data_IF_693929153571
#
_entry.id   IF_693929153571
#
_cell.length_a   1.000
_cell.length_b   1.000
_cell.length_c   1.000
_cell.angle_alpha   90.00
_cell.angle_beta   90.00
_cell.angle_gamma   90.00
#
_symmetry.space_group_name_H-M   'P 1'
#
loop_
_entity.id
_entity.type
_entity.pdbx_description
1 polymer ?
#
# COMPACT_ATOMS: atom_id res chain seq x y z
N UNK A 1 28.25 9.61 -9.92
CA UNK A 1 27.71 10.78 -9.46
C UNK A 1 28.04 10.59 -7.80
N UNK A 2 28.31 11.36 -6.59
CA UNK A 2 28.17 11.02 -5.31
C UNK A 2 26.29 11.06 -4.92
N UNK A 3 26.04 10.14 -4.33
CA UNK A 3 24.25 10.02 -4.13
C UNK A 3 23.81 11.38 -3.16
N UNK A 4 22.88 12.28 -3.35
CA UNK A 4 22.57 13.15 -2.52
C UNK A 4 21.83 12.80 -1.63
N UNK A 5 20.75 11.62 -1.25
CA UNK A 5 20.29 11.25 -0.16
C UNK A 5 21.05 9.87 0.07
N UNK A 6 20.64 9.33 1.19
CA UNK A 6 21.33 8.13 1.73
C UNK A 6 20.21 6.94 1.40
N UNK A 7 20.65 5.86 1.31
CA UNK A 7 20.08 4.80 0.32
C UNK A 7 18.84 4.21 1.60
N UNK A 8 18.88 4.36 2.85
CA UNK A 8 18.33 3.84 3.95
C UNK A 8 16.97 4.53 3.58
N UNK A 9 17.11 6.09 3.11
CA UNK A 9 16.18 7.20 2.83
C UNK A 9 15.31 6.55 1.46
N UNK A 10 15.53 5.97 0.83
CA UNK A 10 14.75 5.45 -0.48
C UNK A 10 13.66 4.34 0.03
N UNK A 11 12.32 4.81 -1.04
CA UNK A 11 11.19 3.56 -0.75
C UNK A 11 11.48 3.70 -2.97
N UNK A 12 11.52 2.29 -3.31
CA UNK A 12 11.34 2.05 -4.44
C UNK A 12 10.16 1.03 -4.68
N UNK A 13 9.00 1.60 -4.62
CA UNK A 13 7.82 0.87 -4.55
C UNK A 13 6.63 1.12 -6.47
N UNK A 14 5.80 -0.16 -6.30
CA UNK A 14 5.48 -0.48 -7.96
C UNK A 14 3.91 -0.17 -7.00
N UNK A 15 2.70 0.47 -7.68
CA UNK A 15 1.45 0.15 -7.62
C UNK A 15 0.91 -1.15 -8.48
N UNK A 16 0.49 -2.26 -8.19
CA UNK A 16 -0.10 -3.15 -8.48
C UNK A 16 -1.62 -3.21 -8.10
N UNK A 17 -2.19 -3.59 -9.72
CA UNK A 17 -3.56 -4.13 -9.31
C UNK A 17 -4.48 -4.52 -10.71
N UNK A 18 -5.63 -4.89 -10.30
CA UNK A 18 -6.18 -5.35 -12.19
C UNK A 18 -7.11 -4.12 -12.37
N UNK A 19 -7.49 -4.60 -13.24
CA UNK A 19 -8.54 -3.26 -14.31
C UNK A 19 -9.22 -2.46 -13.51
N UNK A 20 -9.23 -1.35 -13.53
CA UNK A 20 -10.29 -0.49 -13.01
C UNK A 20 -10.22 -0.54 -11.44
N UNK A 21 -8.97 -1.13 -10.55
CA UNK A 21 -9.12 -0.68 -9.37
C UNK A 21 -8.85 0.61 -8.53
N UNK A 22 -8.14 1.46 -8.88
CA UNK A 22 -8.10 2.67 -9.15
C UNK A 22 -6.64 3.12 -9.20
N UNK A 23 -5.48 1.99 -9.89
CA UNK A 23 -4.30 2.23 -10.09
C UNK A 23 -3.93 3.89 -10.18
N UNK A 24 -4.03 4.16 -11.40
CA UNK A 24 -3.65 5.70 -11.76
C UNK A 24 -4.16 6.69 -11.11
N UNK A 25 -5.22 6.38 -10.61
CA UNK A 25 -6.14 7.56 -9.53
C UNK A 25 -5.25 7.62 -8.66
N UNK A 26 -4.87 6.42 -7.79
CA UNK A 26 -4.09 6.47 -6.29
C UNK A 26 -2.54 7.10 -6.97
N UNK A 27 -1.79 6.87 -7.59
CA UNK A 27 -0.62 7.35 -8.34
C UNK A 27 -0.54 8.68 -8.09
N UNK A 28 -2.03 9.32 -8.87
CA UNK A 28 -2.17 10.80 -9.25
C UNK A 28 -2.22 11.49 -7.61
N UNK A 29 -2.74 11.22 -6.83
CA UNK A 29 -2.71 11.29 -5.16
C UNK A 29 -1.73 11.56 -4.63
N UNK A 30 -0.82 10.63 -4.90
CA UNK A 30 0.40 9.90 -4.53
C UNK A 30 1.59 11.55 -4.87
N UNK A 31 1.53 11.67 -6.15
CA UNK A 31 1.95 12.37 -7.02
C UNK A 31 1.24 14.47 -6.21
N UNK A 32 0.05 14.04 -6.26
CA UNK A 32 -0.67 15.91 -5.80
C UNK A 32 -0.23 16.06 -4.47
N UNK A 33 -0.18 14.95 -3.31
CA UNK A 33 0.14 14.98 -1.62
C UNK A 33 1.61 15.16 -1.61
N UNK A 34 2.45 14.37 -2.26
CA UNK A 34 3.63 15.11 -2.44
C UNK A 34 4.66 16.07 -2.92
N UNK A 35 3.39 17.27 -3.43
CA UNK A 35 3.36 18.33 -4.01
C UNK A 35 4.18 18.04 -5.08
N UNK A 36 4.51 17.34 -6.18
CA UNK A 36 4.67 17.15 -7.10
C UNK A 36 4.25 17.37 -8.37
N UNK A 37 2.78 17.38 -7.82
CA UNK A 37 1.46 17.70 -8.86
C UNK A 37 0.70 18.89 -8.27
N UNK A 38 0.68 20.24 -8.84
CA UNK A 38 -0.27 20.89 -8.51
C UNK A 38 -1.38 20.78 -9.18
N UNK A 39 -2.06 19.88 -9.87
CA UNK A 39 -3.39 19.23 -10.51
C UNK A 39 -3.82 18.12 -9.97
N UNK A 40 -4.91 17.72 -8.98
CA UNK A 40 -5.63 16.55 -9.52
C UNK A 40 -5.67 15.99 -11.03
N UNK A 41 -5.33 14.94 -11.58
CA UNK A 41 -5.18 14.81 -12.89
C UNK A 41 -6.88 13.67 -12.37
N UNK A 42 -7.63 14.12 -13.39
CA UNK A 42 -8.60 12.87 -13.49
C UNK A 42 -8.47 11.66 -14.89
N UNK A 43 -7.87 10.57 -14.27
CA UNK A 43 -7.65 9.55 -15.48
C UNK A 43 -9.09 9.66 -16.40
N UNK A 44 -10.35 9.85 -16.62
CA UNK A 44 -11.87 9.92 -17.10
C UNK A 44 -11.50 11.42 -18.13
N UNK A 45 -10.48 12.16 -17.89
CA UNK A 45 -10.57 13.55 -18.46
C UNK A 45 -9.35 13.22 -19.17
N UNK A 46 -8.76 12.11 -19.69
CA UNK A 46 -7.59 12.06 -20.25
C UNK A 46 -6.19 12.94 -19.29
N UNK A 47 -6.04 14.04 -18.36
CA UNK A 47 -5.77 14.50 -17.49
C UNK A 47 -4.47 13.71 -16.86
N UNK A 48 -4.66 12.66 -16.89
CA UNK A 48 -3.39 11.90 -15.93
C UNK A 48 -1.92 11.45 -16.49
N UNK A 49 -0.88 12.25 -15.35
CA UNK A 49 0.01 12.50 -15.30
C UNK A 49 1.07 11.48 -16.03
N UNK A 50 1.14 10.05 -15.63
CA UNK A 50 1.24 8.38 -15.83
C UNK A 50 1.21 8.36 -17.28
N UNK A 51 0.08 8.63 -17.90
CA UNK A 51 -0.51 7.60 -18.90
C UNK A 51 -0.18 8.90 -19.96
N UNK A 52 0.90 9.18 -20.72
CA UNK A 52 0.98 9.93 -21.21
C UNK A 52 1.26 9.56 -23.14
N UNK A 53 1.12 8.16 -23.40
CA UNK A 53 0.08 7.69 -24.70
C UNK A 53 -1.12 8.04 -25.26
N UNK A 54 -1.35 8.43 -26.46
CA UNK A 54 -2.68 8.95 -27.03
C UNK A 54 -3.74 7.33 -26.64
N UNK A 55 -3.08 6.34 -26.60
CA UNK A 55 -3.58 5.34 -26.41
C UNK A 55 -4.37 4.61 -24.78
N UNK A 56 -3.54 5.13 -24.22
CA UNK A 56 -3.66 5.00 -22.48
C UNK A 56 -4.50 6.03 -22.46
N UNK A 57 -4.79 7.37 -22.64
CA UNK A 57 -5.81 8.62 -22.70
C UNK A 57 -6.80 8.09 -22.83
N UNK A 58 -7.01 7.52 -24.54
CA UNK A 58 -8.08 7.02 -25.20
C UNK A 58 -8.93 5.95 -24.15
N UNK A 59 -7.99 5.01 -23.41
CA UNK A 59 -8.79 3.89 -23.46
C UNK A 59 -8.35 3.73 -22.05
N UNK A 60 -8.34 4.48 -20.99
CA UNK A 60 -8.27 5.11 -19.82
C UNK A 60 -7.41 3.84 -19.22
N UNK A 61 -6.59 3.11 -19.84
CA UNK A 61 -5.44 1.92 -18.99
C UNK A 61 -4.21 2.56 -19.08
N UNK A 62 -3.60 1.93 -18.27
CA UNK A 62 -2.17 1.98 -18.36
C UNK A 62 -1.62 0.65 -19.19
N UNK A 63 -0.55 1.27 -20.37
CA UNK A 63 0.07 0.55 -21.25
C UNK A 63 1.75 0.24 -21.01
N UNK A 64 2.28 1.06 -20.65
CA UNK A 64 4.01 1.28 -20.41
C UNK A 64 4.02 1.72 -18.85
N UNK A 65 5.00 0.81 -18.44
CA UNK A 65 5.41 1.46 -16.90
C UNK A 65 6.40 2.81 -16.85
N UNK A 66 5.56 3.90 -16.10
CA UNK A 66 6.03 5.07 -16.08
C UNK A 66 6.79 5.26 -14.37
N UNK A 67 8.03 5.50 -14.52
CA UNK A 67 8.67 6.19 -13.14
C UNK A 67 8.71 6.83 -12.68
N UNK A 68 8.33 7.66 -11.59
CA UNK A 68 8.37 9.26 -11.12
C UNK A 68 9.25 9.05 -9.77
N UNK A 69 9.81 9.94 -9.73
CA UNK A 69 10.29 10.66 -8.01
C UNK A 69 9.44 11.49 -7.64
N UNK A 70 9.20 11.19 -6.49
CA UNK A 70 9.09 12.36 -5.22
C UNK A 70 9.15 12.37 -3.97
N UNK A 71 9.39 13.21 -3.35
CA UNK A 71 9.79 13.12 -1.48
C UNK A 71 8.32 13.17 -0.86
N UNK A 72 8.10 12.37 0.38
CA UNK A 72 7.60 12.28 1.47
C UNK A 72 8.23 12.46 2.78
N UNK A 73 7.18 13.34 3.56
CA UNK A 73 7.65 13.16 4.92
C UNK A 73 7.01 12.09 5.98
N UNK A 74 7.76 11.63 6.55
CA UNK A 74 7.02 10.62 7.45
C UNK A 74 7.09 11.06 8.70
N UNK A 75 6.17 10.34 9.50
CA UNK A 75 6.05 10.50 11.00
C UNK A 75 7.19 11.19 12.03
N UNK A 76 8.25 10.65 11.97
CA UNK A 76 9.44 10.56 12.47
C UNK A 76 9.76 12.34 11.80
N UNK A 77 9.13 12.99 11.06
CA UNK A 77 9.65 14.14 10.24
C UNK A 77 10.84 13.86 9.34
N UNK A 78 11.37 12.98 8.77
CA UNK A 78 12.44 13.00 7.88
C UNK A 78 11.80 13.07 6.44
N UNK A 79 12.53 13.35 5.38
CA UNK A 79 12.18 13.25 4.32
C UNK A 79 12.80 11.75 3.18
N UNK A 80 11.53 11.16 3.20
CA UNK A 80 12.15 10.47 2.06
C UNK A 80 11.72 10.24 0.37
N UNK A 81 12.76 9.67 -0.36
CA UNK A 81 12.55 9.48 -1.78
C UNK A 81 11.67 8.58 -2.20
N UNK A 82 10.62 8.85 -2.75
CA UNK A 82 9.84 7.95 -3.34
C UNK A 82 10.12 7.73 -4.98
N UNK A 83 10.39 6.37 -5.37
CA UNK A 83 10.51 6.15 -7.02
C UNK A 83 9.73 5.27 -7.18
N UNK A 84 8.33 5.87 -7.85
CA UNK A 84 7.25 5.07 -8.26
C UNK A 84 7.11 4.66 -9.24
N UNK A 85 6.91 3.32 -9.58
CA UNK A 85 6.80 2.79 -10.81
C UNK A 85 5.30 2.31 -11.10
N UNK A 86 4.52 3.01 -12.08
CA UNK A 86 3.45 2.43 -12.09
C UNK A 86 3.34 1.69 -13.04
N UNK A 87 2.74 0.40 -12.71
CA UNK A 87 2.62 -0.69 -13.31
C UNK A 87 1.35 -1.10 -14.39
N UNK A 88 1.46 -1.88 -15.52
CA UNK A 88 0.48 -2.41 -16.28
C UNK A 88 -0.96 -3.14 -15.43
N UNK A 89 -2.19 -2.93 -15.27
CA UNK A 89 -3.10 -3.83 -14.30
C UNK A 89 -3.80 -4.33 -15.33
N UNK A 90 -3.39 -4.93 -16.64
CA UNK A 90 -4.43 -5.81 -17.90
C UNK A 90 -3.14 -7.06 -18.37
N UNK A 91 -4.19 -8.01 -17.80
CA UNK A 91 -3.54 -9.28 -18.18
C UNK A 91 -2.30 -9.39 -19.33
N UNK A 92 -2.74 -8.82 -20.72
CA UNK A 92 -2.19 -8.59 -21.61
C UNK A 92 -0.80 -7.79 -21.69
N UNK A 93 -0.56 -7.33 -20.62
CA UNK A 93 0.69 -6.68 -20.71
C UNK A 93 1.65 -7.32 -19.30
N UNK A 94 1.23 -8.51 -18.88
CA UNK A 94 2.05 -9.45 -17.92
C UNK A 94 3.70 -9.27 -18.43
N UNK A 95 3.78 -8.79 -19.04
CA UNK A 95 5.62 -9.21 -19.08
C UNK A 95 6.33 -7.99 -18.53
N UNK A 96 5.24 -6.66 -18.81
CA UNK A 96 5.79 -5.31 -18.18
C UNK A 96 5.27 -5.57 -16.46
N UNK A 97 4.23 -6.21 -16.32
CA UNK A 97 4.35 -5.92 -14.37
C UNK A 97 5.64 -7.12 -13.92
N UNK A 98 6.12 -8.38 -15.13
CA UNK A 98 6.89 -8.81 -14.45
C UNK A 98 8.57 -8.26 -14.45
N UNK A 99 9.02 -7.52 -15.31
CA UNK A 99 9.89 -6.76 -15.42
C UNK A 99 9.67 -5.68 -14.37
N UNK A 100 8.71 -4.97 -14.27
CA UNK A 100 8.55 -4.20 -12.87
C UNK A 100 8.98 -4.35 -11.59
N UNK A 101 8.09 -5.90 -11.53
CA UNK A 101 8.25 -6.47 -9.72
C UNK A 101 9.67 -7.15 -9.77
N UNK A 102 10.74 -7.30 -10.95
CA UNK A 102 11.82 -7.76 -10.36
C UNK A 102 12.86 -6.10 -10.36
N UNK A 103 12.44 -5.06 -10.60
CA UNK A 103 13.17 -3.86 -10.14
C UNK A 103 12.68 -3.20 -8.80
N UNK A 104 11.42 -3.67 -8.44
CA UNK A 104 11.10 -3.37 -7.06
C UNK A 104 11.39 -3.52 -6.29
N UNK A 105 11.56 -2.57 -5.01
CA UNK A 105 11.84 -3.18 -3.61
C UNK A 105 10.74 -3.53 -2.87
N UNK A 106 9.81 -3.00 -3.42
CA UNK A 106 8.56 -3.40 -2.20
C UNK A 106 6.95 -2.63 -3.64
N UNK A 107 6.01 -3.33 -2.67
CA UNK A 107 4.75 -3.12 -3.85
C UNK A 107 3.60 -2.66 -3.21
N UNK A 108 2.29 -1.87 -3.83
CA UNK A 108 1.42 -1.59 -2.92
C UNK A 108 0.30 -2.14 -3.70
N UNK A 109 -0.32 -3.39 -3.40
CA UNK A 109 -1.65 -4.40 -3.69
C UNK A 109 -2.96 -3.65 -4.01
N UNK A 110 -3.21 -3.21 -4.51
CA UNK A 110 -4.68 -2.20 -4.64
C UNK A 110 -6.02 -3.25 -4.94
N UNK A 111 -7.09 -3.30 -4.30
CA UNK A 111 -7.57 -3.95 -4.56
C UNK A 111 -9.07 -3.21 -4.51
N UNK A 112 -10.46 -3.37 -5.17
CA UNK A 112 -11.64 -2.59 -5.22
C UNK A 112 -12.39 -3.00 -4.41
N UNK A 113 -12.84 -2.40 -3.39
CA UNK A 113 -13.84 -2.78 -2.20
C UNK A 113 -14.92 -3.54 -2.21
N UNK A 114 -15.19 -3.16 -3.50
CA UNK A 114 -16.60 -3.95 -4.01
C UNK A 114 -16.47 -5.21 -4.89
N UNK A 115 -15.71 -5.63 -5.75
CA UNK A 115 -14.57 -6.56 -6.27
C UNK A 115 -14.62 -7.62 -4.75
N UNK A 116 -13.45 -7.39 -4.49
CA UNK A 116 -12.11 -8.02 -3.20
C UNK A 116 -10.80 -8.58 -4.67
N UNK A 117 -10.97 -9.80 -4.44
CA UNK A 117 -9.71 -10.75 -4.79
C UNK A 117 -10.29 -10.97 -5.81
N UNK A 118 -10.00 -10.60 -7.49
CA UNK A 118 -10.33 -11.02 -8.43
C UNK A 118 -9.63 -11.69 -9.58
N UNK A 119 -9.77 -12.78 -10.38
CA UNK A 119 -8.65 -14.03 -10.43
C UNK A 119 -7.57 -12.75 -11.17
N UNK A 120 -7.30 -11.82 -12.02
CA UNK A 120 -6.17 -11.08 -12.82
C UNK A 120 -5.53 -10.51 -11.13
N UNK A 121 -6.52 -10.16 -10.17
CA UNK A 121 -5.09 -10.00 -8.94
C UNK A 121 -4.64 -10.96 -8.51
N UNK A 122 -5.18 -12.18 -8.37
CA UNK A 122 -4.19 -13.68 -7.80
C UNK A 122 -3.02 -13.89 -9.14
N UNK A 123 -3.59 -13.28 -10.65
CA UNK A 123 -2.08 -13.73 -11.26
C UNK A 123 -1.25 -12.77 -10.99
N UNK A 124 -1.43 -11.22 -10.34
CA UNK A 124 -0.57 -10.25 -10.45
C UNK A 124 0.01 -10.67 -9.32
N UNK A 125 -0.70 -11.01 -8.06
CA UNK A 125 -0.30 -11.48 -6.40
C UNK A 125 1.18 -12.87 -6.67
N UNK A 126 0.64 -13.90 -7.73
CA UNK A 126 1.48 -14.65 -7.88
C UNK A 126 2.67 -14.36 -8.61
N UNK A 127 2.82 -13.59 -9.47
CA UNK A 127 4.04 -12.58 -10.03
C UNK A 127 4.78 -11.91 -9.00
N UNK A 128 4.31 -11.16 -7.66
CA UNK A 128 5.04 -10.70 -6.87
C UNK A 128 5.66 -12.01 -6.05
N UNK A 129 4.81 -13.16 -5.52
CA UNK A 129 5.06 -14.01 -4.66
C UNK A 129 6.27 -14.90 -5.80
N UNK A 130 6.47 -14.82 -6.80
CA UNK A 130 7.73 -15.58 -7.76
C UNK A 130 9.27 -14.33 -7.32
N UNK A 131 8.95 -13.24 -7.47
CA UNK A 131 10.00 -12.27 -6.85
C UNK A 131 9.82 -12.06 -5.57
N UNK A 132 9.49 -12.62 -4.64
CA UNK A 132 9.66 -11.82 -3.03
C UNK A 132 9.10 -11.15 -3.15
N UNK A 133 8.53 -10.33 -3.46
CA UNK A 133 8.27 -8.47 -3.32
C UNK A 133 7.69 -8.23 -2.01
N UNK A 134 8.19 -7.60 -1.15
CA UNK A 134 7.39 -7.01 -0.22
C UNK A 134 6.49 -6.20 -0.69
N UNK A 135 5.21 -6.37 0.34
CA UNK A 135 3.71 -5.80 0.05
C UNK A 135 2.66 -5.49 0.89
N UNK A 136 2.04 -4.09 0.37
CA UNK A 136 1.43 -3.93 1.24
C UNK A 136 -0.36 -4.04 0.38
N UNK A 137 -1.45 -4.22 1.07
CA UNK A 137 -2.40 -3.74 0.64
C UNK A 137 -3.48 -2.51 1.21
N UNK A 138 -3.90 -2.29 -0.55
CA UNK A 138 -4.85 -0.78 0.18
C UNK A 138 -5.98 -1.37 -0.79
N UNK A 139 -7.05 -1.64 -0.08
CA UNK A 139 -9.03 -1.71 -0.56
C UNK A 139 -9.32 -0.60 -0.81
N UNK A 140 -9.16 -0.22 -1.79
CA UNK A 140 -9.69 1.06 -3.11
C UNK A 140 -10.95 1.39 -2.94
N UNK A 141 -11.53 1.91 -3.03
CA UNK A 141 -12.65 2.70 -3.18
C UNK A 141 -14.29 2.03 -2.15
N UNK A 142 -13.39 2.40 -1.09
CA UNK A 142 -14.39 2.43 0.14
C UNK A 142 -15.73 3.57 -0.05
N UNK A 143 -15.66 4.11 -0.89
CA UNK A 143 -16.95 4.61 -1.37
C UNK A 143 -18.19 4.29 -2.15
N UNK A 144 -17.40 3.22 -3.09
CA UNK A 144 -18.31 2.91 -3.78
C UNK A 144 -19.77 1.68 -3.15
N UNK A 145 -20.91 1.95 -3.99
CA UNK A 145 -21.82 1.15 -3.38
C UNK A 145 -21.23 -0.52 -3.63
N UNK A 146 -21.86 -1.10 -2.69
CA UNK A 146 -21.27 -2.28 -1.89
C UNK A 146 -20.00 -2.94 -1.56
N UNK A 147 -19.49 -1.73 -1.66
CA UNK A 147 -17.84 -1.50 -1.02
C UNK A 147 -18.00 -2.54 0.22
N UNK A 148 -16.90 -3.27 0.82
CA UNK A 148 -17.23 -4.48 1.33
C UNK A 148 -15.69 -4.69 2.26
N UNK A 149 -14.94 -3.78 2.94
CA UNK A 149 -13.52 -3.93 3.67
C UNK A 149 -13.50 -5.37 4.24
N UNK A 150 -14.53 -6.18 4.64
CA UNK A 150 -14.00 -7.27 5.39
C UNK A 150 -14.35 -8.67 4.63
N UNK A 151 -15.15 -8.52 3.83
CA UNK A 151 -15.60 -9.19 2.70
C UNK A 151 -14.08 -9.21 1.86
N UNK A 152 -13.54 -8.11 1.48
CA UNK A 152 -12.05 -8.36 1.23
C UNK A 152 -10.91 -8.43 1.82
N UNK A 153 -10.90 -8.42 2.86
CA UNK A 153 -9.94 -9.33 3.97
C UNK A 153 -9.89 -10.78 4.08
N UNK A 154 -11.58 -11.02 3.84
CA UNK A 154 -11.81 -12.95 4.06
C UNK A 154 -10.80 -13.41 2.57
N UNK A 155 -11.30 -12.61 1.62
CA UNK A 155 -10.68 -12.72 0.35
C UNK A 155 -9.42 -13.07 -0.02
N UNK A 156 -8.52 -12.55 0.88
CA UNK A 156 -7.18 -12.44 0.80
C UNK A 156 -7.06 -13.60 0.99
N UNK A 157 -7.04 -13.93 2.10
CA UNK A 157 -6.55 -15.44 2.90
C UNK A 157 -7.22 -16.60 1.84
N UNK A 158 -8.85 -16.50 1.35
CA UNK A 158 -9.69 -17.80 0.75
C UNK A 158 -9.06 -17.51 -0.32
N UNK A 159 -9.03 -16.45 -1.30
CA UNK A 159 -8.48 -16.78 -2.56
C UNK A 159 -6.76 -16.70 -3.05
N UNK A 160 -5.76 -15.71 -2.53
CA UNK A 160 -4.60 -15.59 -2.50
C UNK A 160 -3.97 -16.56 -1.69
N UNK A 161 -4.51 -17.30 -0.54
CA UNK A 161 -3.69 -18.22 0.43
C UNK A 161 -2.79 -17.51 1.23
N UNK A 162 -2.72 -15.82 1.32
CA UNK A 162 -1.60 -14.94 1.92
C UNK A 162 -2.61 -14.33 3.12
N UNK A 163 -1.75 -14.24 4.57
CA UNK A 163 -2.16 -13.62 5.64
C UNK A 163 -2.15 -12.18 5.31
N UNK A 164 -3.39 -11.42 5.28
CA UNK A 164 -3.63 -9.42 5.32
C UNK A 164 -3.30 -9.85 7.34
N UNK A 165 -2.80 -8.84 7.74
CA UNK A 165 -2.70 -8.19 8.58
C UNK A 165 -3.62 -6.84 8.57
N UNK A 166 -4.27 -6.68 9.43
CA UNK A 166 -5.52 -5.39 9.23
C UNK A 166 -4.84 -4.39 9.98
N UNK A 167 -4.46 -3.78 9.47
CA UNK A 167 -3.41 -1.91 10.22
C UNK A 167 -4.75 -0.78 10.47
N UNK A 168 -6.42 -0.86 9.27
CA UNK A 168 -7.20 0.16 9.31
C UNK A 168 -8.42 -0.03 9.31
N UNK A 169 -9.19 0.45 10.23
CA UNK A 169 -10.63 -0.09 9.79
C UNK A 169 -11.41 1.03 9.16
N UNK A 170 -12.48 0.59 8.12
CA UNK A 170 -13.06 2.31 7.67
C UNK A 170 -14.21 2.05 8.62
N UNK A 171 -14.29 3.65 8.76
CA UNK A 171 -15.43 4.31 9.52
C UNK A 171 -16.86 5.01 8.11
N UNK A 172 -17.25 4.13 8.40
CA UNK A 172 -18.91 4.23 7.60
C UNK A 172 -18.05 3.39 5.87
N UNK A 173 -18.90 3.23 4.86
CA UNK A 173 -18.83 2.72 3.90
C UNK A 173 -19.66 2.90 2.92
N UNK A 174 -19.53 2.92 1.75
CA UNK A 174 -19.83 3.91 0.39
C UNK A 174 -20.31 5.11 0.63
N UNK A 175 -21.22 5.76 0.53
CA UNK A 175 -21.59 7.11 0.48
C UNK A 175 -21.20 7.89 2.48
N UNK A 176 -21.39 7.20 3.55
CA UNK A 176 -21.00 7.48 4.66
C UNK A 176 -19.76 7.01 5.18
N UNK A 177 -18.74 6.81 3.87
CA UNK A 177 -17.42 6.79 4.06
C UNK A 177 -16.76 7.88 4.66
N UNK A 178 -16.35 8.17 5.75
CA UNK A 178 -15.73 9.16 5.92
C UNK A 178 -14.23 9.28 7.12
N UNK A 179 -13.97 8.41 7.50
CA UNK A 179 -12.68 7.66 7.66
C UNK A 179 -12.01 6.37 8.26
N UNK A 180 -10.97 6.12 8.77
CA UNK A 180 -10.47 5.18 9.00
C UNK A 180 -10.01 5.19 10.28
N UNK A 181 -10.25 3.79 10.89
CA UNK A 181 -9.30 4.03 12.53
C UNK A 181 -7.87 3.58 11.82
N UNK A 182 -7.08 3.94 12.93
CA UNK A 182 -5.56 3.61 12.86
C UNK A 182 -5.59 2.65 14.39
N UNK A 183 -5.03 1.34 14.09
CA UNK A 183 -5.04 0.13 14.63
C UNK A 183 -3.56 0.05 15.85
N UNK A 184 -2.94 1.21 15.30
CA UNK A 184 -1.38 1.31 16.02
C UNK A 184 -1.60 2.34 16.91
N UNK A 185 -2.27 3.56 16.24
CA UNK A 185 -2.39 4.60 17.98
C UNK A 185 -3.61 4.42 18.00
N UNK A 186 -4.75 3.58 18.26
CA UNK A 186 -5.99 3.09 18.88
C UNK A 186 -6.52 5.20 18.62
N UNK A 187 -6.97 5.67 17.51
CA UNK A 187 -7.22 6.78 17.11
C UNK A 187 -8.50 6.96 16.06
N UNK A 188 -9.48 7.69 15.73
CA UNK A 188 -9.96 7.43 14.36
C UNK A 188 -9.45 8.67 13.30
N UNK A 189 -8.99 8.85 12.33
CA UNK A 189 -9.09 9.99 11.18
C UNK A 189 -10.06 9.90 10.29
N UNK A 190 -10.57 11.13 10.68
CA UNK A 190 -12.01 11.52 9.80
C UNK A 190 -12.00 12.53 9.02
N UNK A 191 -11.80 12.79 7.76
CA UNK A 191 -11.34 13.62 6.60
C UNK A 191 -13.04 14.13 6.59
N UNK A 192 -12.34 16.09 6.84
CA UNK A 192 -13.26 16.83 6.52
C UNK A 192 -13.96 17.19 4.92
N UNK A 193 -15.31 16.70 4.62
CA UNK A 193 -15.56 16.68 2.95
C UNK A 193 -15.35 18.03 2.27
N UNK A 194 -14.69 19.09 2.81
CA UNK A 194 -14.74 20.29 2.43
C UNK A 194 -13.18 20.68 1.40
N UNK A 195 -12.84 19.44 2.34
CA UNK A 195 -10.87 19.91 1.35
C UNK A 195 -10.19 18.38 0.60
N UNK A 196 -9.43 18.89 -0.14
CA UNK A 196 -8.99 17.74 -1.18
C UNK A 196 -7.74 17.49 -0.13
N UNK A 197 -8.55 16.41 0.41
CA UNK A 197 -8.35 15.07 1.53
C UNK A 197 -7.40 15.69 2.18
N UNK A 198 -6.17 16.86 2.25
CA UNK A 198 -5.23 17.57 3.15
C UNK A 198 -5.34 17.49 4.48
N UNK A 199 -6.72 17.68 5.08
CA UNK A 199 -7.02 18.20 6.25
C UNK A 199 -8.22 16.58 6.80
N UNK A 200 -7.76 16.21 7.84
CA UNK A 200 -8.72 15.20 8.53
C UNK A 200 -8.38 15.45 10.51
N UNK A 201 -9.24 15.24 11.13
CA UNK A 201 -9.38 15.59 12.39
C UNK A 201 -8.95 14.06 13.27
N UNK A 202 -7.88 14.07 14.14
CA UNK A 202 -7.21 12.59 15.08
C UNK A 202 -8.71 12.89 16.39
N UNK A 203 -9.30 11.80 16.20
CA UNK A 203 -10.78 11.61 16.75
C UNK A 203 -10.76 10.75 18.08
N UNK A 204 -11.68 10.49 18.80
CA UNK A 204 -11.48 9.07 19.29
C UNK A 204 -12.46 8.16 18.32
N UNK A 205 -12.06 6.89 19.00
CA UNK A 205 -12.28 6.00 18.01
C UNK A 205 -14.06 5.64 18.39
N UNK A 206 -15.18 6.12 17.23
CA UNK A 206 -16.84 5.69 17.65
C UNK A 206 -16.87 4.72 18.38
N UNK A 207 -17.81 4.05 19.29
CA UNK A 207 -18.70 3.70 20.01
C UNK A 207 -19.13 2.54 19.42
N UNK A 208 -19.26 2.23 18.69
CA UNK A 208 -19.78 0.97 17.45
C UNK A 208 -18.53 0.63 17.00
N UNK A 209 -17.67 1.13 16.85
CA UNK A 209 -16.08 0.55 16.22
C UNK A 209 -15.27 0.30 17.15
N UNK A 210 -15.04 0.45 18.59
CA UNK A 210 -14.59 0.55 19.52
C UNK A 210 -14.13 -1.26 20.23
N UNK A 211 -15.11 -1.89 20.29
CA UNK A 211 -15.16 -3.33 20.43
C UNK A 211 -13.81 -4.04 19.64
N UNK A 212 -14.78 -3.91 18.11
CA UNK A 212 -13.99 -4.52 16.73
C UNK A 212 -12.54 -4.19 16.56
N UNK A 213 -12.08 -2.51 17.10
CA UNK A 213 -10.48 -2.04 16.71
C UNK A 213 -9.88 -2.67 17.61
N UNK A 214 -10.43 -2.74 18.60
CA UNK A 214 -9.98 -3.87 19.70
C UNK A 214 -9.36 -5.40 19.58
N UNK A 215 -10.21 -5.64 19.20
CA UNK A 215 -9.95 -7.26 18.75
C UNK A 215 -9.82 -7.38 17.80
N UNK A 216 -9.33 -6.51 16.34
CA UNK A 216 -8.55 -6.45 15.23
C UNK A 216 -6.83 -5.79 15.71
N UNK A 217 -6.97 -4.82 16.60
CA UNK A 217 -5.34 -4.96 17.05
C UNK A 217 -4.87 -5.82 17.84
N UNK A 218 -5.63 -6.98 19.33
CA UNK A 218 -5.30 -8.19 19.12
C UNK A 218 -4.59 -8.76 17.92
N UNK A 219 -5.69 -9.10 17.05
CA UNK A 219 -4.65 -9.69 15.84
C UNK A 219 -3.39 -9.54 14.98
N UNK A 220 -3.90 -8.04 15.32
CA UNK A 220 -2.75 -7.41 14.62
C UNK A 220 -1.26 -7.50 15.79
N UNK A 221 -1.48 -7.29 16.67
CA UNK A 221 -0.23 -7.67 17.83
C UNK A 221 0.08 -8.88 17.52
N UNK A 222 -0.87 -10.09 17.66
CA UNK A 222 -0.43 -11.52 17.42
C UNK A 222 0.13 -12.05 16.34
N UNK A 223 -0.03 -11.11 15.47
CA UNK A 223 0.61 -11.48 14.22
C UNK A 223 2.17 -10.90 13.75
N UNK A 224 1.98 -9.45 14.83
CA UNK A 224 3.63 -9.03 15.08
C UNK A 224 4.09 -9.49 15.61
N UNK A 225 4.24 -9.97 16.95
CA UNK A 225 5.19 -10.26 17.62
C UNK A 225 5.58 -12.02 17.83
N UNK A 226 4.74 -13.03 16.36
CA UNK A 226 5.19 -13.85 16.11
C UNK A 226 6.35 -13.96 14.20
N UNK A 227 7.12 -12.46 14.79
CA UNK A 227 8.49 -12.08 13.55
C UNK A 227 9.63 -12.38 14.84
N UNK A 228 8.91 -12.00 16.16
CA UNK A 228 10.16 -12.17 16.95
C UNK A 228 9.90 -13.18 18.35
N UNK A 229 11.06 -14.02 18.46
CA UNK A 229 11.14 -14.69 19.85
C UNK A 229 10.76 -14.09 21.19
N UNK A 230 11.45 -12.92 21.26
CA UNK A 230 11.39 -12.01 22.43
C UNK A 230 10.03 -11.57 22.75
N UNK A 231 9.93 -11.16 21.43
CA UNK A 231 8.40 -10.08 21.32
C UNK A 231 7.44 -11.38 22.05
N UNK A 232 7.61 -12.27 20.94
CA UNK A 232 6.48 -13.44 21.70
C UNK A 232 6.57 -13.51 23.20
N UNK A 233 7.64 -14.55 23.59
CA UNK A 233 7.76 -14.29 24.66
C UNK A 233 7.11 -13.24 26.11
N UNK A 234 7.88 -12.37 25.43
CA UNK A 234 6.75 -10.84 26.04
C UNK A 234 5.50 -10.60 26.09
N UNK A 235 4.82 -11.09 24.91
CA UNK A 235 3.41 -11.03 24.87
C UNK A 235 2.65 -12.18 25.82
N UNK A 236 3.28 -13.59 25.68
CA UNK A 236 2.95 -14.50 26.43
C UNK A 236 3.05 -14.22 28.44
N UNK A 237 3.72 -13.80 28.57
CA UNK A 237 3.88 -13.21 30.01
C UNK A 237 3.24 -12.47 30.24
N UNK A 238 2.11 -11.53 28.92
CA UNK A 238 1.51 -10.39 29.32
C UNK A 238 1.93 -9.02 29.21
N UNK A 239 2.89 -8.59 28.61
CA UNK A 239 3.41 -7.84 28.31
C UNK A 239 3.45 -7.13 26.98
N UNK A 240 2.25 -6.12 26.81
CA UNK A 240 1.82 -5.59 25.39
C UNK A 240 3.26 -4.89 24.86
N UNK A 241 3.39 -4.94 23.75
CA UNK A 241 4.32 -4.19 22.93
C UNK A 241 3.95 -2.91 23.28
N UNK A 242 5.00 -1.81 22.93
CA UNK A 242 4.68 -0.76 22.67
C UNK A 242 4.39 -0.47 20.90
N UNK A 243 3.77 0.95 20.90
CA UNK A 243 3.41 1.04 19.32
C UNK A 243 4.92 1.14 18.19
N UNK A 244 5.65 1.67 18.94
CA UNK A 244 6.92 1.36 18.15
C UNK A 244 7.52 0.21 17.63
N UNK A 245 7.20 -0.59 18.79
CA UNK A 245 7.78 -1.75 19.12
C UNK A 245 6.68 -2.69 17.67
N UNK A 246 5.27 -2.72 17.42
CA UNK A 246 4.50 -3.32 16.71
C UNK A 246 5.13 -2.33 15.27
N UNK A 247 5.42 -1.61 15.15
CA UNK A 247 5.83 -1.18 14.16
C UNK A 247 7.13 -1.75 12.95
N UNK A 248 7.66 -2.24 14.04
CA UNK A 248 8.80 -2.40 13.92
C UNK A 248 9.24 -4.07 13.62
N UNK A 249 8.02 -4.85 14.51
CA UNK A 249 7.96 -5.93 14.36
C UNK A 249 6.46 -6.11 12.58
N UNK A 250 6.04 -5.18 12.44
CA UNK A 250 5.12 -5.41 11.34
C UNK A 250 6.39 -5.13 9.86
N UNK A 251 6.95 -4.52 10.27
CA UNK A 251 7.85 -3.97 9.06
C UNK A 251 8.75 -5.19 9.16
N UNK A 252 9.48 -5.77 9.88
CA UNK A 252 10.15 -7.30 9.35
C UNK A 252 9.42 -7.79 9.29
N UNK A 253 7.99 -8.59 9.27
CA UNK A 253 7.36 -9.12 8.81
C UNK A 253 6.70 -9.19 7.13
N UNK A 254 6.69 -8.10 7.07
CA UNK A 254 6.62 -7.11 5.37
C UNK A 254 7.75 -7.94 4.42
N UNK A 255 8.62 -7.01 5.16
CA UNK A 255 10.06 -7.20 4.46
C UNK A 255 10.22 -8.96 4.14
N UNK A 256 10.24 -9.92 5.50
CA UNK A 256 10.06 -11.19 5.34
C UNK A 256 9.20 -11.89 4.60
N UNK A 257 8.15 -11.33 3.85
CA UNK A 257 6.91 -11.84 2.82
C UNK A 257 6.26 -12.63 4.03
N UNK A 258 5.88 -12.52 5.15
CA UNK A 258 5.29 -13.39 6.13
C UNK A 258 3.59 -12.74 6.20
N UNK A 259 3.66 -11.71 5.64
CA UNK A 259 1.85 -11.05 6.35
C UNK A 259 2.33 -10.10 5.66
N UNK A 260 1.19 -9.52 5.21
CA UNK A 260 0.81 -8.28 4.18
C UNK A 260 -0.04 -7.56 4.99
N UNK A 261 0.90 -5.93 5.33
CA UNK A 261 -0.18 -4.87 6.01
C UNK A 261 -1.44 -4.17 5.14
N UNK A 262 -2.40 -4.40 5.96
CA UNK A 262 -3.91 -3.87 4.87
C UNK A 262 -4.11 -2.49 5.47
N UNK A 263 -4.50 -1.83 4.39
CA UNK A 263 -4.86 -0.33 4.37
C UNK A 263 -6.38 -0.39 3.69
N UNK A 264 -7.16 1.05 4.02
CA UNK A 264 -7.78 0.62 2.90
C UNK A 264 -8.26 2.39 3.12
N UNK A 265 -9.31 2.69 1.91
CA UNK A 265 -8.94 4.36 1.91
C UNK A 265 -10.40 4.35 0.15
N UNK A 266 -10.21 5.88 -0.41
CA UNK A 266 -10.98 5.96 -1.32
C UNK A 266 -10.25 7.11 -1.92
N UNK A 267 -9.28 6.32 -2.92
CA UNK A 267 -8.22 7.72 -3.91
C UNK A 267 -9.15 9.00 -4.75
N UNK A 268 -10.53 8.20 -4.63
CA UNK A 268 -11.63 9.13 -5.73
C UNK A 268 -11.59 10.44 -4.27
N UNK A 269 -12.47 9.87 -3.39
CA UNK A 269 -12.94 11.08 -2.46
C UNK A 269 -11.72 11.39 -1.13
N UNK A 270 -10.29 11.18 -2.00
CA UNK A 270 -9.28 11.77 -0.89
C UNK A 270 -8.87 11.58 0.26
N UNK A 271 -9.31 10.39 0.99
CA UNK A 271 -9.29 9.57 1.98
C UNK A 271 -8.78 8.99 2.38
N UNK A 272 -7.81 8.39 3.16
CA UNK A 272 -6.89 7.04 3.64
C UNK A 272 -5.83 6.87 2.52
N UNK A 273 -4.93 8.43 1.38
CA UNK A 273 -4.19 8.21 0.93
C UNK A 273 -2.96 8.55 1.34
N UNK A 274 -3.02 9.45 2.47
CA UNK A 274 -1.61 10.33 3.05
C UNK A 274 -1.59 8.95 4.17
N UNK A 275 -2.37 8.21 5.02
CA UNK A 275 -2.02 7.58 6.23
C UNK A 275 -1.13 6.50 5.18
N UNK A 276 -1.44 5.82 3.99
CA UNK A 276 -0.88 5.02 3.05
C UNK A 276 0.62 5.14 3.00
N UNK A 277 0.73 6.58 2.18
CA UNK A 277 2.02 6.84 2.53
C UNK A 277 3.08 7.05 3.41
N UNK A 278 2.00 7.85 4.83
CA UNK A 278 3.28 7.24 6.00
C UNK A 278 3.83 5.49 6.16
N UNK A 279 2.67 5.01 5.72
CA UNK A 279 2.77 3.47 5.84
C UNK A 279 3.79 2.49 5.31
N UNK A 280 3.88 3.14 3.64
CA UNK A 280 4.79 3.16 2.87
C UNK A 280 6.48 3.72 3.62
N UNK A 281 6.29 4.77 4.33
CA UNK A 281 7.92 4.60 4.88
C UNK A 281 8.14 3.67 6.00
N UNK A 282 7.24 3.27 6.81
CA UNK A 282 7.23 2.96 7.60
C UNK A 282 7.43 1.14 7.44
N UNK A 283 6.54 0.42 6.49
CA UNK A 283 6.48 -0.89 6.21
C UNK A 283 7.25 -1.26 5.08
N UNK A 284 7.05 -0.69 4.39
CA UNK A 284 8.05 -1.13 2.68
C UNK A 284 9.50 -0.78 3.11
N UNK A 285 10.33 -1.62 2.03
CA UNK A 285 11.86 -1.71 2.42
C UNK A 285 12.43 -0.43 1.71
N UNK A 286 13.94 -0.58 1.96
CA UNK A 286 14.25 0.27 1.63
C UNK A 286 15.06 -0.91 1.03
N UNK A 287 16.07 -0.05 -0.07
CA UNK A 287 17.06 -1.18 -0.86
C UNK A 287 18.12 -1.80 -0.37
N UNK A 288 18.40 -1.54 0.99
CA UNK A 288 19.20 -2.40 1.63
C UNK A 288 18.70 -3.05 2.74
N UNK A 289 17.32 -3.18 2.83
CA UNK A 289 16.27 -4.32 3.09
C UNK A 289 16.12 -5.65 2.05
N UNK A 290 16.57 -5.48 0.89
CA UNK A 290 15.90 -6.34 0.07
C UNK A 290 17.50 -6.84 -0.66
N UNK A 291 17.65 -8.33 -0.83
CA UNK A 291 18.33 -8.68 -1.18
C UNK A 291 19.62 -8.45 -2.43
N UNK A 292 20.59 -8.05 -2.79
CA UNK A 292 21.30 -7.64 -3.99
C UNK A 292 20.81 -8.71 -5.38
N UNK A 293 20.21 -7.83 -6.33
CA UNK A 293 20.23 -8.68 -7.45
C UNK A 293 20.96 -9.45 -8.05
N UNK A 294 21.02 -10.34 -8.52
CA UNK A 294 22.19 -11.29 -9.12
C UNK A 294 22.25 -11.17 -10.19
N UNK A 295 23.33 -10.84 -10.82
CA UNK A 295 23.55 -10.66 -13.01
C UNK A 295 24.18 -12.02 -12.88
N UNK A 296 24.15 -12.38 -14.66
CA UNK A 296 25.18 -13.53 -14.89
C UNK A 296 25.94 -12.54 -16.09
N UNK A 297 27.29 -12.27 -15.85
CA UNK A 297 28.56 -11.76 -16.76
C UNK A 297 28.02 -12.44 -17.62
N UNK A 298 27.53 -11.47 -19.34
CA UNK A 298 27.61 -11.99 -20.29
C UNK A 298 28.64 -12.79 -20.77
N UNK A 299 29.99 -12.82 -20.45
CA UNK A 299 31.10 -13.38 -20.73
C UNK A 299 31.94 -13.95 -20.33
N UNK A 300 32.06 -14.46 -18.68
CA UNK A 300 32.34 -15.35 -17.64
C UNK A 300 31.50 -16.42 -17.75
N UNK A 301 30.15 -16.25 -17.58
CA UNK A 301 28.84 -16.50 -17.57
C UNK A 301 29.03 -17.04 -15.52
N UNK A 302 29.26 -15.82 -14.77
CA UNK A 302 29.36 -16.14 -13.62
C UNK A 302 28.58 -15.24 -13.23
N UNK A 303 28.12 -15.60 -11.53
CA UNK A 303 27.36 -15.17 -10.96
C UNK A 303 27.68 -13.75 -10.43
#
# INVERSE_FOLDING_TARGET
MAREYKIEDYRNFGIMAHIDAGKTTTTERVLYYTGKSHKIGEVHDGAATMDWMEQEQERGITITSAATTTFWKGRDGKMRRFNIIDTPGHVDFTIEVERSLRVLDGAIALLDANAGVEPQTETVWRQADKYHVPRMIFCNKMDKIGADFYRSEEMIGSRLGARGVVMQLPIGAETEFKGVVDLVEMNALVWRDETLGAAWDVVEIPADLKAKAEQYREKMIEAAVEMDETALENYLEGKMPSNDEIRALIRKGTIAVKFFPMFCGSAFKNKGVQPLLDAVVEYLPSPIDVPAIKGVDAKTDAE
#
